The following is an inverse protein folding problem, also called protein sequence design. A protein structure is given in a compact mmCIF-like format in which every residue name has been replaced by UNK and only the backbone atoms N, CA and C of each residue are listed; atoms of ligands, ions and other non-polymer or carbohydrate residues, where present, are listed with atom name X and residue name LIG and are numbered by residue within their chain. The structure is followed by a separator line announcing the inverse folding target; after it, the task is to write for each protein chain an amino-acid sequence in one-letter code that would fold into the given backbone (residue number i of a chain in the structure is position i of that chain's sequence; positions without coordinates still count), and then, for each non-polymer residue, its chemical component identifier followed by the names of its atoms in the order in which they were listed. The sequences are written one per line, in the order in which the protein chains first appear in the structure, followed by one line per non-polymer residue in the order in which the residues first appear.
data_IF_807950589251
#
_entry.id   IF_807950589251
#
_cell.length_a   1.000
_cell.length_b   1.000
_cell.length_c   1.000
_cell.angle_alpha   90.00
_cell.angle_beta   90.00
_cell.angle_gamma   90.00
#
_symmetry.space_group_name_H-M   'P 1'
#
loop_
_entity.id
_entity.type
_entity.pdbx_description
1 polymer ?
#
# COMPACT_ATOMS: atom_id res chain seq x y z
N UNK A 1 -1.26 47.57 -29.34
CA UNK A 1 -1.68 46.15 -30.02
C UNK A 1 -1.40 45.24 -28.80
N UNK A 2 -1.69 43.66 -29.01
CA UNK A 2 -1.86 43.05 -28.03
C UNK A 2 -0.59 41.95 -28.94
N UNK A 3 -0.08 41.12 -28.37
CA UNK A 3 0.85 40.13 -28.88
C UNK A 3 1.38 39.16 -27.57
N UNK A 4 2.19 37.85 -28.39
CA UNK A 4 2.87 37.02 -27.34
C UNK A 4 4.19 37.75 -27.14
N UNK A 5 4.70 37.25 -26.74
CA UNK A 5 6.08 37.18 -26.35
C UNK A 5 7.23 36.12 -25.93
N UNK A 6 8.30 36.12 -26.00
CA UNK A 6 9.17 34.71 -25.60
C UNK A 6 9.82 35.29 -24.54
N UNK A 7 10.10 34.57 -23.58
CA UNK A 7 10.54 34.99 -21.72
C UNK A 7 12.48 35.06 -22.22
N UNK A 8 12.93 36.81 -21.71
CA UNK A 8 14.53 36.78 -22.39
C UNK A 8 14.32 37.67 -23.91
N UNK A 9 13.13 38.38 -24.33
CA UNK A 9 12.75 39.31 -25.47
C UNK A 9 12.14 40.43 -24.83
N UNK A 10 13.04 41.51 -25.25
CA UNK A 10 12.36 42.70 -25.36
C UNK A 10 11.69 42.97 -26.39
N UNK A 11 10.74 43.52 -26.04
CA UNK A 11 9.24 44.20 -27.06
C UNK A 11 9.98 45.54 -27.85
N UNK A 12 9.96 45.65 -28.94
CA UNK A 12 10.63 47.15 -29.26
C UNK A 12 9.12 48.35 -29.23
N UNK A 13 8.01 47.14 -29.36
CA UNK A 13 6.60 48.16 -29.56
C UNK A 13 6.05 48.69 -28.06
N UNK A 14 5.61 50.11 -28.29
CA UNK A 14 4.47 50.04 -26.58
C UNK A 14 2.98 48.61 -26.68
N UNK A 15 2.83 48.16 -25.85
CA UNK A 15 1.77 47.20 -25.77
C UNK A 15 1.83 46.31 -24.68
N UNK A 16 1.19 45.68 -24.81
CA UNK A 16 0.55 44.76 -23.46
C UNK A 16 0.71 43.10 -24.29
N UNK A 17 1.59 42.25 -23.82
CA UNK A 17 2.24 41.17 -24.33
C UNK A 17 1.94 40.47 -23.34
N UNK A 18 1.60 39.10 -23.46
CA UNK A 18 0.88 38.18 -22.81
C UNK A 18 1.47 36.81 -22.98
N UNK A 19 2.29 35.83 -21.83
CA UNK A 19 3.15 34.84 -22.24
C UNK A 19 2.20 33.59 -20.99
N UNK A 20 1.25 32.61 -21.58
CA UNK A 20 0.48 31.79 -21.22
C UNK A 20 1.79 30.90 -20.68
N UNK A 21 2.62 30.43 -19.48
CA UNK A 21 2.99 29.29 -19.39
C UNK A 21 2.26 28.50 -18.55
N UNK A 22 2.19 26.93 -19.47
CA UNK A 22 1.70 25.95 -18.29
C UNK A 22 2.22 25.91 -17.47
N UNK A 23 2.07 26.59 -16.15
CA UNK A 23 2.81 26.08 -14.92
C UNK A 23 2.18 24.86 -14.04
N UNK A 24 3.06 23.69 -14.53
CA UNK A 24 2.43 22.48 -13.35
C UNK A 24 2.66 22.84 -11.89
N UNK A 25 1.19 23.31 -11.60
CA UNK A 25 0.70 23.71 -10.36
C UNK A 25 0.66 22.56 -9.12
N UNK A 26 1.78 21.59 -9.61
CA UNK A 26 1.98 20.52 -8.49
C UNK A 26 3.12 20.57 -8.23
N UNK A 27 3.44 21.42 -6.94
CA UNK A 27 4.25 20.87 -6.23
C UNK A 27 4.13 19.39 -5.66
N UNK A 28 5.41 19.04 -4.76
CA UNK A 28 5.05 17.57 -4.72
C UNK A 28 4.01 17.26 -3.90
N UNK A 29 3.30 16.29 -5.35
CA UNK A 29 2.25 15.64 -4.44
C UNK A 29 2.94 14.18 -3.40
N UNK A 30 2.25 14.76 -2.27
CA UNK A 30 2.20 13.39 -1.41
C UNK A 30 1.07 12.27 -1.59
N UNK A 31 1.37 10.87 -2.73
CA UNK A 31 1.20 10.28 -3.43
C UNK A 31 0.32 9.72 -2.12
N UNK A 32 -1.04 9.36 -3.03
CA UNK A 32 -2.31 9.15 -2.19
C UNK A 32 -2.48 7.20 -3.09
N UNK A 33 -2.89 6.36 -2.45
CA UNK A 33 -3.95 5.10 -2.48
C UNK A 33 -2.13 4.38 -2.60
N UNK A 34 -1.48 4.01 -2.24
CA UNK A 34 -0.43 3.32 -1.91
C UNK A 34 -0.58 2.04 -0.52
N UNK A 35 -0.81 0.96 -1.18
CA UNK A 35 -0.78 0.07 0.25
C UNK A 35 0.50 -1.00 0.16
N UNK A 36 0.44 -1.33 1.22
CA UNK A 36 1.37 -2.31 1.20
C UNK A 36 0.66 -3.61 1.75
N UNK A 37 1.43 -4.43 1.71
CA UNK A 37 1.02 -5.97 1.89
C UNK A 37 1.84 -6.91 1.49
N UNK A 38 1.91 -7.81 2.96
CA UNK A 38 2.50 -9.55 2.62
C UNK A 38 1.82 -10.16 2.32
N UNK A 39 1.95 -11.31 1.36
CA UNK A 39 1.20 -12.56 1.39
C UNK A 39 2.33 -13.47 1.31
N UNK A 40 1.42 -14.78 1.34
CA UNK A 40 2.41 -16.41 1.03
C UNK A 40 1.76 -16.46 -0.63
N UNK A 41 2.82 -17.19 -1.25
CA UNK A 41 2.23 -17.82 -2.70
C UNK A 41 3.20 -18.82 -3.07
N UNK A 42 2.93 -19.78 -3.89
CA UNK A 42 3.57 -20.92 -4.74
C UNK A 42 4.36 -19.94 -5.65
N UNK A 43 4.76 -18.68 -5.90
CA UNK A 43 5.32 -18.46 -6.86
C UNK A 43 5.69 -16.90 -7.00
N UNK A 44 6.60 -16.37 -7.81
CA UNK A 44 6.94 -15.21 -7.60
C UNK A 44 8.12 -14.50 -6.96
N UNK A 45 8.61 -13.14 -6.76
CA UNK A 45 9.96 -12.84 -6.15
C UNK A 45 9.45 -13.04 -5.01
N UNK A 46 10.75 -13.44 -3.88
CA UNK A 46 10.25 -13.63 -2.37
C UNK A 46 11.24 -12.66 -1.65
N UNK A 47 10.87 -12.14 -0.27
CA UNK A 47 11.59 -11.08 0.76
C UNK A 47 12.09 -9.92 -0.27
N UNK A 48 11.17 -9.65 -1.38
CA UNK A 48 11.27 -8.09 -1.94
C UNK A 48 9.55 -7.31 -2.23
N UNK A 49 10.12 -6.24 -1.62
CA UNK A 49 8.90 -5.28 -1.70
C UNK A 49 8.46 -5.11 -3.15
N UNK A 50 7.49 -4.89 -3.69
CA UNK A 50 7.63 -4.89 -5.48
C UNK A 50 6.32 -4.13 -5.89
N UNK A 51 6.38 -3.20 -6.45
CA UNK A 51 5.07 -2.14 -6.89
C UNK A 51 4.07 -2.89 -8.01
N UNK A 52 3.13 -3.10 -7.56
CA UNK A 52 1.99 -3.41 -8.48
C UNK A 52 0.92 -2.72 -8.90
N UNK A 53 1.05 -2.16 -10.31
CA UNK A 53 -0.02 -1.47 -10.39
C UNK A 53 -1.75 -1.82 -10.80
N UNK A 54 -1.57 -2.79 -11.15
CA UNK A 54 -2.73 -3.73 -11.19
C UNK A 54 -3.11 -4.62 -10.46
N UNK A 55 -4.73 -5.51 -10.13
CA UNK A 55 -4.86 -6.63 -10.44
C UNK A 55 -4.56 -7.75 -11.04
N UNK A 56 -3.84 -7.71 -12.03
CA UNK A 56 -3.59 -8.49 -13.47
C UNK A 56 -2.13 -9.03 -13.20
N UNK A 57 -1.04 -7.28 -12.92
CA UNK A 57 -0.05 -7.30 -12.94
C UNK A 57 0.43 -8.17 -11.27
N UNK A 58 -0.42 -8.30 -10.30
CA UNK A 58 0.29 -8.93 -9.14
C UNK A 58 0.23 -10.68 -9.10
N UNK A 59 -1.41 -10.72 -9.97
CA UNK A 59 -1.85 -12.37 -10.62
C UNK A 59 -0.89 -12.70 -11.60
N UNK A 60 -0.66 -12.30 -12.30
CA UNK A 60 0.63 -12.81 -13.06
C UNK A 60 2.07 -13.43 -12.86
N UNK A 61 2.51 -11.94 -11.91
CA UNK A 61 3.53 -12.13 -11.07
C UNK A 61 3.63 -13.46 -10.07
N UNK A 62 2.58 -13.35 -9.44
CA UNK A 62 2.44 -14.72 -8.39
C UNK A 62 1.88 -15.38 -8.28
N UNK A 63 0.93 -15.69 -9.46
CA UNK A 63 0.19 -16.80 -9.55
C UNK A 63 -0.43 -17.42 -8.16
N UNK A 64 -1.26 -16.50 -7.85
CA UNK A 64 -1.86 -16.62 -6.47
C UNK A 64 -3.43 -17.19 -6.59
N UNK A 65 -2.96 -18.59 -6.79
CA UNK A 65 -3.97 -19.98 -6.69
C UNK A 65 -3.76 -20.71 -5.29
N UNK A 66 -4.92 -21.47 -5.23
CA UNK A 66 -4.73 -22.37 -3.74
C UNK A 66 -5.30 -21.61 -2.47
N UNK A 67 -5.93 -22.70 -2.14
CA UNK A 67 -6.32 -22.18 -0.85
C UNK A 67 -5.03 -22.01 0.42
N UNK A 68 -4.08 -22.40 0.49
CA UNK A 68 -3.16 -22.61 0.94
C UNK A 68 -2.20 -21.80 1.45
N UNK A 69 -2.65 -20.30 0.30
CA UNK A 69 -1.77 -19.32 0.08
C UNK A 69 -2.06 -17.95 0.73
N UNK A 70 -2.06 -17.46 1.14
CA UNK A 70 -2.58 -15.75 1.40
C UNK A 70 -2.87 -14.83 0.06
N UNK A 71 -1.93 -15.23 -0.63
CA UNK A 71 -1.92 -14.03 -1.98
C UNK A 71 -3.54 -14.18 -2.55
N UNK A 72 -4.16 -14.97 -2.85
CA UNK A 72 -5.64 -15.04 -3.39
C UNK A 72 -6.61 -13.86 -2.16
N UNK A 73 -6.02 -14.12 -1.04
CA UNK A 73 -6.67 -12.94 -0.26
C UNK A 73 -6.70 -11.73 -0.53
N UNK A 74 -5.22 -11.65 -0.24
CA UNK A 74 -4.87 -10.05 -0.73
C UNK A 74 -5.05 -9.73 -2.33
N UNK A 75 -5.29 -10.33 -3.52
CA UNK A 75 -5.78 -10.60 -4.40
C UNK A 75 -7.03 -9.89 -4.46
N UNK A 76 -8.09 -11.04 -3.89
CA UNK A 76 -9.66 -10.96 -3.29
C UNK A 76 -10.38 -9.79 -3.00
N UNK A 77 -9.64 -9.35 -1.91
CA UNK A 77 -9.55 -8.30 -1.04
C UNK A 77 -9.41 -6.89 -1.53
N UNK A 78 -7.82 -6.72 -1.75
CA UNK A 78 -7.17 -5.26 -2.51
C UNK A 78 -7.71 -4.73 -3.39
N UNK A 79 -8.43 -5.41 -4.03
CA UNK A 79 -8.71 -5.34 -5.70
C UNK A 79 -10.68 -5.77 -5.06
N UNK A 80 -10.98 -5.70 -4.38
CA UNK A 80 -12.22 -6.25 -4.34
C UNK A 80 -13.19 -5.43 -4.50
N UNK A 81 -13.16 -3.53 -4.80
CA UNK A 81 -14.13 -2.79 -5.50
C UNK A 81 -13.09 -2.29 -6.32
N UNK A 82 -14.61 -2.33 -7.70
CA UNK A 82 -13.57 -1.66 -8.99
C UNK A 82 -13.26 -0.33 -8.95
N UNK A 83 -13.61 0.81 -8.15
CA UNK A 83 -13.41 2.18 -8.31
C UNK A 83 -12.31 2.51 -6.58
N UNK A 84 -12.27 1.55 -5.86
CA UNK A 84 -11.50 2.17 -4.61
C UNK A 84 -10.78 1.16 -4.46
N UNK A 85 -9.19 0.60 -5.30
CA UNK A 85 -8.60 -0.33 -5.08
C UNK A 85 -7.64 0.90 -4.74
N UNK A 86 -6.02 0.49 -4.37
CA UNK A 86 -4.91 0.73 -4.46
C UNK A 86 -4.16 1.24 -5.82
N UNK A 87 -3.43 2.93 -5.98
CA UNK A 87 -3.12 3.23 -7.31
C UNK A 87 -1.91 1.99 -7.25
N UNK A 88 -1.65 2.25 -6.32
CA UNK A 88 0.07 0.93 -6.04
C UNK A 88 -0.45 -0.32 -5.12
N UNK A 89 -0.27 -1.24 -5.13
CA UNK A 89 -0.06 -2.21 -4.48
C UNK A 89 1.87 -2.58 -4.03
N UNK A 90 2.10 -2.58 -2.87
CA UNK A 90 3.21 -2.68 -2.72
C UNK A 90 2.83 -4.15 -2.14
N UNK A 91 3.67 -5.02 -2.50
CA UNK A 91 3.47 -6.52 -2.15
C UNK A 91 4.63 -6.99 -1.51
N UNK A 92 4.63 -7.97 -0.85
CA UNK A 92 6.06 -8.53 -0.51
C UNK A 92 5.79 -10.45 0.33
N UNK A 93 6.47 -11.11 -0.88
CA UNK A 93 6.10 -12.44 -1.08
C UNK A 93 6.80 -13.00 0.07
N UNK A 94 6.67 -13.08 1.48
CA UNK A 94 6.43 -13.87 2.92
C UNK A 94 7.14 -15.31 2.46
N UNK A 95 8.78 -15.50 2.81
CA UNK A 95 9.53 -16.55 2.48
C UNK A 95 10.08 -17.26 3.80
N UNK A 96 10.22 -18.09 4.43
CA UNK A 96 11.29 -18.10 4.97
C UNK A 96 12.36 -19.06 4.33
N UNK A 97 13.72 -18.97 5.32
CA UNK A 97 15.45 -19.24 4.86
C UNK A 97 15.11 -20.92 4.38
N UNK A 98 14.18 -21.99 4.55
CA UNK A 98 14.17 -22.69 4.02
C UNK A 98 13.38 -22.88 2.48
N UNK A 99 12.55 -22.13 2.48
CA UNK A 99 11.98 -21.92 0.66
C UNK A 99 13.58 -22.30 0.04
N UNK A 100 13.19 -22.80 -0.83
CA UNK A 100 13.97 -23.56 -2.20
C UNK A 100 13.64 -23.67 -3.32
N UNK A 101 14.25 -23.30 -4.06
CA UNK A 101 13.84 -23.30 -5.80
C UNK A 101 14.30 -25.09 -6.21
N UNK A 102 13.34 -25.22 -7.44
CA UNK A 102 13.95 -26.59 -7.62
C UNK A 102 14.65 -26.95 -8.64
N UNK A 103 15.59 -27.85 -8.80
CA UNK A 103 16.41 -27.98 -9.90
C UNK A 103 16.07 -29.60 -10.75
N UNK A 104 16.39 -29.25 -12.23
CA UNK A 104 16.47 -30.46 -12.98
C UNK A 104 18.00 -30.48 -13.34
N UNK A 105 18.39 -31.72 -13.74
CA UNK A 105 19.57 -31.95 -14.21
C UNK A 105 19.00 -32.92 -15.86
N UNK A 106 19.90 -32.25 -17.08
CA UNK A 106 19.63 -32.60 -17.99
C UNK A 106 20.62 -33.20 -18.26
N UNK A 107 20.89 -34.32 -18.92
CA UNK A 107 21.84 -35.53 -19.52
C UNK A 107 22.53 -34.53 -20.79
N UNK A 108 23.60 -35.03 -20.62
CA UNK A 108 24.56 -34.86 -22.34
C UNK A 108 25.21 -35.83 -23.07
N UNK A 109 24.98 -36.06 -24.16
CA UNK A 109 26.40 -37.07 -24.67
C UNK A 109 27.49 -37.59 -23.81
N UNK A 110 28.12 -36.72 -23.49
CA UNK A 110 29.42 -36.51 -22.72
C UNK A 110 29.75 -35.33 -21.85
N UNK A 111 30.54 -34.98 -20.98
CA UNK A 111 30.87 -34.07 -20.40
C UNK A 111 29.94 -33.43 -19.08
N UNK A 112 29.83 -32.08 -18.44
CA UNK A 112 28.90 -31.46 -17.67
C UNK A 112 28.14 -31.26 -18.56
N UNK A 113 26.69 -32.15 -17.41
CA UNK A 113 25.49 -32.10 -17.71
C UNK A 113 24.88 -30.30 -16.88
N UNK A 114 23.70 -30.12 -17.82
CA UNK A 114 23.13 -29.13 -17.83
C UNK A 114 22.13 -29.15 -16.02
N UNK A 115 22.03 -27.83 -15.11
CA UNK A 115 21.65 -27.58 -14.52
C UNK A 115 20.56 -26.71 -14.67
N UNK A 116 19.14 -26.96 -14.82
CA UNK A 116 18.18 -25.76 -14.76
C UNK A 116 17.58 -25.45 -12.96
N UNK A 117 17.38 -24.44 -13.10
CA UNK A 117 16.75 -24.03 -11.70
C UNK A 117 15.40 -23.06 -11.79
N UNK A 118 14.24 -23.71 -11.23
CA UNK A 118 13.39 -22.36 -10.87
C UNK A 118 13.62 -21.15 -10.96
N UNK A 119 12.99 -20.32 -11.15
CA UNK A 119 12.94 -18.73 -11.00
C UNK A 119 13.06 -18.27 -9.43
N UNK A 120 12.07 -18.74 -8.72
CA UNK A 120 11.52 -18.37 -7.84
C UNK A 120 11.79 -19.83 -6.90
N UNK A 121 11.57 -20.05 -5.60
CA UNK A 121 11.22 -20.89 -4.19
C UNK A 121 9.59 -21.22 -4.67
N UNK A 122 9.54 -22.75 -4.90
CA UNK A 122 8.37 -23.45 -5.19
C UNK A 122 8.08 -24.61 -5.28
N UNK A 123 7.04 -25.53 -4.52
CA UNK A 123 6.41 -26.73 -5.06
C UNK A 123 5.65 -27.00 -6.14
N UNK A 124 5.91 -26.25 -7.06
CA UNK A 124 5.20 -26.35 -8.31
C UNK A 124 5.78 -27.95 -9.32
N UNK A 125 5.14 -28.31 -9.44
CA UNK A 125 5.86 -29.49 -10.41
C UNK A 125 6.19 -29.58 -11.91
N UNK A 126 7.10 -28.44 -11.65
CA UNK A 126 7.63 -28.32 -13.64
C UNK A 126 8.12 -29.77 -13.61
N UNK A 127 8.37 -29.54 -15.43
CA UNK A 127 9.22 -30.64 -16.05
C UNK A 127 9.66 -30.07 -17.22
N UNK A 128 11.20 -30.67 -17.29
CA UNK A 128 11.88 -30.45 -18.67
C UNK A 128 11.69 -31.43 -19.50
N UNK A 129 11.51 -31.26 -20.46
CA UNK A 129 11.20 -32.13 -21.81
C UNK A 129 12.03 -31.70 -22.53
N UNK A 130 13.08 -32.54 -23.30
CA UNK A 130 13.79 -32.21 -24.30
C UNK A 130 14.10 -33.19 -25.49
N UNK A 131 13.63 -32.36 -26.85
CA UNK A 131 13.00 -33.22 -27.95
C UNK A 131 14.06 -32.67 -29.24
N UNK A 132 14.08 -33.26 -30.38
CA UNK A 132 14.62 -32.74 -31.88
C UNK A 132 13.37 -31.09 -31.84
N UNK A 133 14.47 -30.14 -32.71
CA UNK A 133 13.31 -29.13 -32.63
C UNK A 133 12.72 -29.03 -34.07
N UNK A 134 12.42 -27.96 -34.12
CA UNK A 134 11.21 -27.60 -35.42
C UNK A 134 12.50 -27.66 -36.55
N UNK A 135 13.62 -26.69 -36.60
CA UNK A 135 14.62 -26.30 -37.45
C UNK A 135 15.29 -27.96 -37.22
N UNK A 136 15.84 -28.32 -38.60
CA UNK A 136 16.68 -29.13 -38.54
C UNK A 136 18.56 -29.19 -37.94
N UNK A 137 18.42 -29.89 -37.32
CA UNK A 137 20.38 -29.72 -36.41
C UNK A 137 19.47 -29.20 -35.07
N UNK A 138 18.36 -29.01 -34.54
CA UNK A 138 18.37 -27.94 -33.10
C UNK A 138 17.60 -28.90 -32.25
N UNK A 139 17.87 -28.71 -30.77
CA UNK A 139 17.78 -28.75 -29.42
C UNK A 139 16.21 -28.22 -29.22
N UNK A 140 15.39 -28.74 -28.49
CA UNK A 140 14.21 -28.49 -28.24
C UNK A 140 13.85 -28.25 -26.58
N UNK A 141 13.95 -27.36 -25.86
CA UNK A 141 13.96 -27.63 -24.06
C UNK A 141 12.23 -26.82 -24.03
N UNK A 142 11.42 -27.80 -23.57
CA UNK A 142 10.36 -27.45 -22.98
C UNK A 142 10.23 -27.62 -21.45
N UNK A 143 9.59 -26.55 -20.64
CA UNK A 143 9.13 -26.19 -19.01
C UNK A 143 7.44 -26.14 -18.99
N UNK A 144 7.05 -27.74 -18.45
CA UNK A 144 6.04 -27.89 -18.81
C UNK A 144 5.36 -28.33 -17.37
N UNK A 145 3.97 -27.65 -17.14
CA UNK A 145 3.41 -27.88 -15.78
C UNK A 145 1.85 -28.47 -15.81
N UNK A 146 1.83 -29.65 -15.40
CA UNK A 146 0.13 -30.63 -15.54
C UNK A 146 -0.24 -30.80 -17.24
N UNK A 147 0.91 -31.03 -17.72
CA UNK A 147 0.85 -31.00 -18.86
C UNK A 147 0.86 -29.76 -20.53
N UNK A 148 0.86 -28.95 -19.73
CA UNK A 148 0.87 -27.28 -20.59
C UNK A 148 2.27 -26.58 -20.81
N UNK A 149 2.68 -26.39 -22.01
CA UNK A 149 4.10 -25.79 -21.91
C UNK A 149 4.00 -24.40 -21.53
N UNK A 150 4.83 -24.24 -20.34
CA UNK A 150 4.89 -22.92 -19.92
C UNK A 150 5.53 -21.62 -20.51
N UNK A 151 7.15 -22.70 -21.09
CA UNK A 151 7.85 -22.05 -21.61
C UNK A 151 8.66 -22.91 -22.82
N UNK A 152 9.04 -22.84 -24.39
CA UNK A 152 10.12 -23.82 -24.93
C UNK A 152 10.60 -22.67 -25.74
N UNK A 153 11.90 -23.08 -26.25
CA UNK A 153 12.61 -22.63 -27.08
C UNK A 153 13.91 -23.32 -27.27
N UNK A 154 14.63 -23.10 -28.97
CA UNK A 154 14.99 -24.08 -29.50
C UNK A 154 16.35 -23.76 -29.86
N UNK A 155 17.81 -24.77 -29.77
CA UNK A 155 19.00 -23.67 -30.57
C UNK A 155 19.88 -25.19 -31.26
N UNK A 156 20.81 -25.05 -31.70
CA UNK A 156 21.70 -26.16 -32.70
C UNK A 156 23.07 -25.76 -31.82
N UNK A 157 23.29 -24.79 -30.82
CA UNK A 157 24.31 -24.42 -30.06
C UNK A 157 24.19 -24.53 -28.24
N UNK A 158 25.20 -24.66 -28.06
CA UNK A 158 24.79 -24.53 -26.14
C UNK A 158 24.78 -22.79 -26.21
N UNK A 159 25.68 -22.30 -26.10
CA UNK A 159 25.34 -20.76 -26.56
C UNK A 159 24.22 -20.27 -26.76
N UNK A 160 23.45 -20.66 -27.78
CA UNK A 160 22.33 -20.22 -28.21
C UNK A 160 20.98 -20.61 -27.33
N UNK A 161 21.20 -21.82 -26.97
CA UNK A 161 20.28 -22.26 -26.30
C UNK A 161 20.53 -21.58 -24.71
N UNK A 162 21.42 -21.46 -24.25
CA UNK A 162 21.34 -20.91 -22.55
C UNK A 162 21.46 -19.53 -22.99
N UNK A 163 21.05 -18.67 -23.65
CA UNK A 163 21.14 -17.04 -24.37
C UNK A 163 19.12 -17.57 -24.14
N UNK A 164 18.65 -18.38 -24.46
CA UNK A 164 17.34 -18.59 -24.81
C UNK A 164 16.44 -18.86 -23.37
N UNK A 165 16.87 -19.18 -22.39
CA UNK A 165 16.75 -19.56 -20.88
C UNK A 165 16.94 -18.18 -20.19
N UNK A 166 17.40 -17.19 -20.65
CA UNK A 166 17.76 -16.23 -20.22
C UNK A 166 16.56 -15.48 -20.15
N UNK A 167 15.89 -15.72 -21.39
CA UNK A 167 14.03 -14.96 -21.12
C UNK A 167 13.19 -15.67 -20.92
N UNK A 168 13.30 -16.89 -20.04
CA UNK A 168 12.42 -17.92 -19.49
C UNK A 168 11.95 -17.27 -18.70
N UNK A 169 10.50 -17.54 -18.65
CA UNK A 169 9.44 -17.12 -17.27
C UNK A 169 8.97 -17.69 -15.66
N UNK A 170 10.15 -19.05 -16.29
CA UNK A 170 9.73 -20.01 -15.39
C UNK A 170 11.53 -20.41 -14.98
N UNK A 171 12.10 -20.43 -15.46
CA UNK A 171 13.56 -21.39 -15.23
C UNK A 171 15.00 -20.68 -15.76
N UNK A 172 16.22 -20.83 -14.95
CA UNK A 172 17.21 -20.74 -15.46
C UNK A 172 18.37 -21.59 -15.52
N UNK A 173 19.21 -21.41 -16.32
CA UNK A 173 20.88 -21.99 -16.14
C UNK A 173 21.50 -21.83 -14.75
N UNK A 174 21.52 -22.90 -13.99
CA UNK A 174 22.40 -23.14 -12.83
C UNK A 174 23.76 -23.08 -13.10
N UNK A 175 23.74 -24.59 -14.38
CA UNK A 175 25.28 -25.02 -14.52
C UNK A 175 25.04 -25.20 -16.27
N UNK A 176 25.27 -24.71 -16.74
CA UNK A 176 25.62 -24.92 -18.38
C UNK A 176 26.42 -26.28 -19.27
N UNK A 177 25.57 -26.92 -19.53
CA UNK A 177 26.31 -28.17 -20.21
C UNK A 177 27.34 -28.14 -21.34
N UNK A 178 28.25 -28.98 -21.30
CA UNK A 178 29.16 -28.80 -22.59
C UNK A 178 29.14 -29.38 -24.16
N UNK A 179 27.59 -30.21 -23.84
CA UNK A 179 27.14 -30.41 -25.14
C UNK A 179 25.51 -29.82 -24.64
N UNK A 180 24.69 -29.71 -26.32
CA UNK A 180 23.15 -29.82 -25.96
C UNK A 180 22.86 -31.20 -25.29
N UNK A 181 21.29 -30.54 -24.50
CA UNK A 181 21.06 -31.71 -23.98
C UNK A 181 20.53 -32.92 -24.11
N UNK A 182 20.67 -34.12 -24.08
CA UNK A 182 19.97 -35.48 -24.73
C UNK A 182 18.63 -35.60 -24.68
N UNK A 183 17.62 -35.88 -25.48
CA UNK A 183 16.26 -36.18 -25.75
C UNK A 183 15.65 -37.05 -24.24
N UNK A 184 14.95 -36.53 -24.23
CA UNK A 184 14.15 -36.85 -22.68
C UNK A 184 12.43 -36.41 -22.49
N UNK A 185 12.05 -37.70 -22.33
CA UNK A 185 10.17 -37.27 -22.06
C UNK A 185 10.10 -36.58 -20.65
N UNK A 186 10.82 -36.39 -20.12
CA UNK A 186 11.16 -35.44 -18.80
C UNK A 186 11.61 -35.48 -17.44
N UNK A 187 12.07 -34.80 -17.30
CA UNK A 187 12.81 -34.54 -16.02
C UNK A 187 11.95 -33.69 -15.41
N UNK A 188 11.88 -33.87 -13.68
CA UNK A 188 11.06 -33.64 -12.73
C UNK A 188 12.00 -32.71 -12.16
N UNK A 189 12.02 -31.60 -11.79
CA UNK A 189 12.25 -30.03 -10.64
C UNK A 189 12.51 -30.95 -9.15
N UNK A 190 13.00 -31.42 -9.00
CA UNK A 190 13.32 -31.94 -7.76
C UNK A 190 13.63 -30.80 -6.56
N UNK A 191 13.43 -30.69 -5.22
CA UNK A 191 13.85 -30.13 -3.67
C UNK A 191 13.09 -28.89 -4.19
N UNK A 192 12.67 -28.25 -4.68
CA UNK A 192 11.51 -27.21 -4.62
C UNK A 192 10.54 -26.93 -3.69
N UNK A 193 10.36 -25.84 -2.67
CA UNK A 193 9.55 -25.31 -1.90
C UNK A 193 9.50 -24.47 -1.26
N UNK A 194 8.04 -23.92 -0.62
CA UNK A 194 7.45 -22.92 -0.59
C UNK A 194 8.31 -22.19 0.68
N UNK A 195 8.71 -22.92 1.85
CA UNK A 195 8.90 -23.11 3.37
C UNK A 195 8.47 -23.14 4.07
N UNK A 196 8.66 -23.20 5.44
CA UNK A 196 7.53 -23.44 6.66
C UNK A 196 6.47 -21.71 6.63
N UNK A 197 5.34 -22.31 7.52
CA UNK A 197 4.58 -21.03 7.52
C UNK A 197 5.42 -19.41 8.02
N UNK A 198 5.19 -18.46 7.62
CA UNK A 198 6.40 -16.97 7.90
C UNK A 198 5.65 -16.93 9.81
N UNK A 199 7.24 -16.29 10.34
CA UNK A 199 6.89 -16.48 11.74
C UNK A 199 7.12 -14.79 11.59
N UNK A 200 7.13 -14.17 12.96
CA UNK A 200 7.54 -12.79 13.25
C UNK A 200 8.76 -12.15 12.80
N UNK A 201 9.54 -13.30 12.36
CA UNK A 201 10.70 -12.41 11.59
C UNK A 201 10.61 -11.74 10.12
N UNK A 202 9.83 -13.14 9.30
CA UNK A 202 9.34 -12.38 7.98
C UNK A 202 8.23 -11.80 8.07
N UNK A 203 7.44 -11.09 8.93
CA UNK A 203 6.48 -10.37 9.02
C UNK A 203 7.36 -8.83 9.38
N UNK A 204 8.70 -8.75 10.14
CA UNK A 204 9.67 -7.84 10.35
C UNK A 204 10.58 -7.31 9.75
N UNK A 205 10.64 -8.42 8.88
CA UNK A 205 11.59 -8.30 7.73
C UNK A 205 10.64 -7.14 6.30
N UNK A 206 9.42 -7.66 6.50
CA UNK A 206 8.39 -6.94 5.47
C UNK A 206 8.25 -5.47 5.75
N UNK A 207 7.57 -5.31 7.01
CA UNK A 207 7.55 -4.03 7.75
C UNK A 207 8.88 -3.21 7.36
N UNK A 208 10.25 -3.63 7.66
CA UNK A 208 11.46 -2.92 7.28
C UNK A 208 11.57 -2.52 5.97
N UNK A 209 11.14 -3.34 5.01
CA UNK A 209 10.86 -2.67 3.32
C UNK A 209 9.92 -1.46 3.17
N UNK A 210 8.52 -2.08 3.99
CA UNK A 210 8.01 -0.58 4.16
C UNK A 210 8.29 0.57 4.54
N UNK A 211 8.55 0.51 5.70
CA UNK A 211 9.77 1.74 6.54
C UNK A 211 10.63 1.95 4.99
N UNK A 212 11.55 1.29 4.82
CA UNK A 212 12.66 1.46 3.62
C UNK A 212 12.22 2.37 2.76
N UNK A 213 10.97 2.09 1.81
CA UNK A 213 10.12 2.58 0.54
C UNK A 213 9.87 3.75 0.98
N UNK A 214 9.34 4.19 2.43
CA UNK A 214 8.12 5.33 2.40
C UNK A 214 7.45 5.83 1.94
N UNK A 215 6.87 4.67 0.77
CA UNK A 215 5.51 5.60 0.23
C UNK A 215 4.40 4.96 0.43
N UNK A 216 4.35 4.41 1.05
CA UNK A 216 3.05 3.40 1.78
C UNK A 216 2.21 4.37 2.43
N UNK A 217 0.68 4.54 2.03
CA UNK A 217 -0.17 5.26 2.99
C UNK A 217 -1.26 4.35 3.96
N UNK A 218 -1.17 2.76 3.62
CA UNK A 218 -2.31 2.65 4.34
C UNK A 218 -0.93 0.60 4.10
N UNK A 219 -1.12 0.10 5.54
CA UNK A 219 -0.56 -1.40 5.56
C UNK A 219 -1.35 -2.20 6.31
N UNK A 220 -1.50 -3.29 5.78
CA UNK A 220 -2.03 -4.31 6.63
C UNK A 220 -1.32 -5.56 6.57
N UNK A 221 -1.68 -7.41 7.29
CA UNK A 221 -1.01 -8.16 6.53
C UNK A 221 -2.02 -8.72 6.67
N UNK A 222 -1.39 -10.19 6.50
CA UNK A 222 -1.96 -10.89 4.89
C UNK A 222 -3.24 -12.07 5.41
N UNK A 223 -4.23 -11.28 6.79
CA UNK A 223 -4.78 -12.04 7.53
C UNK A 223 -4.71 -12.91 8.58
N UNK A 224 -3.15 -12.72 8.72
CA UNK A 224 -3.06 -13.39 10.03
C UNK A 224 -3.61 -13.15 11.42
N UNK A 225 -4.12 -13.82 11.67
CA UNK A 225 -4.88 -13.89 13.54
C UNK A 225 -3.61 -13.97 14.58
N UNK A 226 -2.31 -14.41 14.34
CA UNK A 226 -1.34 -14.16 15.43
C UNK A 226 -1.21 -13.04 16.35
N UNK A 227 -1.63 -13.05 17.42
CA UNK A 227 -1.42 -11.69 18.39
C UNK A 227 -0.05 -11.56 18.31
N UNK A 228 1.20 -12.14 18.10
CA UNK A 228 2.64 -11.60 18.44
C UNK A 228 2.97 -11.28 17.23
N UNK A 229 2.29 -10.94 16.12
CA UNK A 229 2.74 -10.61 14.65
C UNK A 229 1.94 -9.57 14.76
N UNK A 230 0.49 -9.43 14.80
CA UNK A 230 0.04 -7.99 14.98
C UNK A 230 0.82 -7.15 16.10
N UNK A 231 1.24 -7.49 17.37
CA UNK A 231 1.76 -6.62 18.38
C UNK A 231 3.08 -6.01 17.89
N UNK A 232 3.57 -6.64 17.15
CA UNK A 232 4.67 -6.25 15.80
C UNK A 232 4.44 -4.99 15.15
N UNK A 233 3.07 -5.26 14.08
CA UNK A 233 2.75 -3.96 13.46
C UNK A 233 2.19 -2.89 14.25
N UNK A 234 1.73 -3.06 15.71
CA UNK A 234 1.12 -2.60 16.11
C UNK A 234 2.20 -1.40 16.88
N UNK A 235 3.24 -2.04 17.17
CA UNK A 235 4.89 -0.88 17.92
C UNK A 235 5.29 -0.29 16.97
N UNK A 236 5.59 -1.13 15.68
CA UNK A 236 6.43 -0.84 14.49
C UNK A 236 5.67 0.45 13.90
N UNK A 237 4.30 0.45 14.15
CA UNK A 237 3.47 1.56 13.26
C UNK A 237 3.48 2.88 14.06
N UNK A 238 3.59 2.79 15.31
CA UNK A 238 3.88 3.72 16.78
C UNK A 238 5.33 4.35 16.33
N UNK A 239 6.16 3.45 15.83
CA UNK A 239 7.39 3.95 16.01
C UNK A 239 7.70 5.00 14.81
N UNK A 240 7.32 4.11 13.52
CA UNK A 240 7.47 5.40 12.49
C UNK A 240 7.05 6.21 12.42
N UNK A 241 5.71 6.62 12.60
CA UNK A 241 5.27 7.37 12.86
C UNK A 241 5.46 8.50 13.93
N UNK A 242 6.16 8.18 14.67
CA UNK A 242 6.99 9.10 15.39
C UNK A 242 8.18 9.54 15.05
N UNK A 243 8.72 8.78 14.16
CA UNK A 243 10.09 9.53 13.02
C UNK A 243 9.33 10.18 12.03
N UNK A 244 7.90 10.30 11.68
CA UNK A 244 7.77 10.94 10.58
C UNK A 244 7.13 10.39 9.32
N UNK A 245 7.14 8.97 9.27
CA UNK A 245 6.44 7.92 8.38
C UNK A 245 4.91 8.30 8.75
N UNK A 246 4.35 8.97 7.97
CA UNK A 246 2.64 8.67 8.36
C UNK A 246 1.95 7.88 7.59
N UNK A 247 1.70 6.83 8.19
CA UNK A 247 0.87 5.81 7.32
C UNK A 247 -0.33 5.32 8.22
N UNK A 248 -1.72 4.54 7.99
CA UNK A 248 -2.60 4.24 8.65
C UNK A 248 -1.60 2.34 8.36
N UNK A 249 -1.92 1.43 9.72
CA UNK A 249 -2.11 0.44 10.08
C UNK A 249 -3.49 -0.27 10.36
N UNK A 250 -3.50 -1.31 9.65
CA UNK A 250 -5.35 -2.22 9.73
C UNK A 250 -4.57 -3.43 10.23
N UNK A 251 -6.01 -3.77 11.08
CA UNK A 251 -5.39 -5.03 11.78
C UNK A 251 -6.78 -5.38 12.11
N UNK A 252 -7.35 -6.54 12.24
CA UNK A 252 -8.36 -7.52 12.76
C UNK A 252 -8.50 -8.78 13.53
N UNK A 253 -9.57 -9.84 13.52
CA UNK A 253 -9.00 -10.76 14.49
C UNK A 253 -9.70 -12.10 14.19
N UNK A 254 -9.61 -12.51 14.91
CA UNK A 254 -10.14 -14.27 14.69
C UNK A 254 -11.87 -14.02 14.62
N UNK A 255 -12.45 -15.37 14.02
CA UNK A 255 -14.10 -15.35 13.28
C UNK A 255 -14.75 -15.33 15.13
N UNK A 256 -14.27 -15.11 15.97
CA UNK A 256 -15.04 -15.34 17.14
C UNK A 256 -15.22 -13.84 17.24
N UNK A 257 -14.83 -12.97 17.22
CA UNK A 257 -15.14 -11.54 16.91
C UNK A 257 -16.71 -11.06 16.50
N UNK A 258 -16.77 -11.81 14.88
CA UNK A 258 -18.32 -11.82 14.34
C UNK A 258 -19.35 -12.02 15.49
N UNK A 259 -19.21 -12.80 16.50
CA UNK A 259 -20.15 -12.79 17.92
C UNK A 259 -19.87 -12.56 19.04
N UNK A 260 -18.95 -11.74 19.17
CA UNK A 260 -18.47 -11.14 20.58
C UNK A 260 -17.60 -9.96 19.95
N UNK A 261 -18.35 -8.66 19.65
CA UNK A 261 -18.06 -7.35 20.36
C UNK A 261 -17.01 -6.95 20.84
N UNK A 262 -17.42 -7.64 21.95
CA UNK A 262 -16.62 -6.94 23.82
C UNK A 262 -14.61 -7.35 23.09
N UNK A 263 -14.47 -8.16 22.66
CA UNK A 263 -12.79 -8.69 22.33
C UNK A 263 -12.67 -7.75 21.29
N UNK A 264 -12.80 -7.58 20.15
CA UNK A 264 -12.76 -6.12 18.78
C UNK A 264 -12.40 -4.70 20.00
N UNK A 265 -13.90 -4.24 20.53
CA UNK A 265 -14.10 -3.58 21.08
C UNK A 265 -12.93 -3.18 22.34
N UNK A 266 -12.45 -4.37 23.18
CA UNK A 266 -11.03 -3.90 24.23
C UNK A 266 -9.71 -4.00 23.69
N UNK A 267 -9.78 -5.05 22.36
CA UNK A 267 -8.62 -4.57 21.53
C UNK A 267 -8.52 -3.04 21.29
N UNK A 268 -9.41 -2.76 20.58
CA UNK A 268 -9.23 -1.03 20.25
C UNK A 268 -8.71 -0.08 21.37
N UNK A 269 -9.65 -0.40 22.45
CA UNK A 269 -9.29 0.70 23.51
C UNK A 269 -7.84 0.31 24.16
N UNK A 270 -7.02 -1.31 24.47
CA UNK A 270 -5.85 -1.48 24.97
C UNK A 270 -4.64 -0.47 23.31
N UNK A 271 -4.91 -0.25 22.12
CA UNK A 271 -4.60 0.21 21.44
C UNK A 271 -4.26 1.31 21.43
N UNK A 272 -5.07 2.18 21.56
CA UNK A 272 -5.60 3.81 21.68
C UNK A 272 -4.61 4.68 21.06
N UNK A 273 -4.92 4.21 19.40
CA UNK A 273 -3.42 4.90 18.64
C UNK A 273 -4.17 5.74 17.57
N UNK A 274 -4.39 6.47 17.11
CA UNK A 274 -4.59 7.51 16.01
C UNK A 274 -4.33 6.98 14.50
N UNK A 275 -3.52 5.99 14.56
CA UNK A 275 -2.73 5.73 13.31
C UNK A 275 -2.97 4.18 13.23
N UNK A 276 -4.41 3.55 13.69
CA UNK A 276 -4.13 2.19 13.68
C UNK A 276 -5.96 2.06 13.84
N UNK A 277 -6.32 1.27 12.46
CA UNK A 277 -7.45 1.08 12.49
C UNK A 277 -7.76 -0.58 12.65
N UNK A 278 -8.62 -0.87 13.67
CA UNK A 278 -8.90 -2.00 14.21
C UNK A 278 -10.53 -2.44 13.66
N UNK A 279 -10.30 -3.33 13.02
CA UNK A 279 -11.56 -3.88 12.18
C UNK A 279 -12.62 -4.68 12.85
N UNK A 280 -13.50 -4.88 13.19
CA UNK A 280 -14.22 -5.91 14.83
C UNK A 280 -15.33 -7.04 13.84
N UNK A 281 -15.43 -7.07 12.57
CA UNK A 281 -16.34 -8.24 12.37
C UNK A 281 -16.16 -8.17 10.68
N UNK A 282 -16.20 -9.50 10.39
CA UNK A 282 -16.40 -10.01 8.86
C UNK A 282 -17.43 -10.17 8.03
N UNK A 283 -16.59 -10.79 6.90
CA UNK A 283 -17.97 -10.39 5.71
C UNK A 283 -17.75 -11.81 4.39
N UNK A 284 -19.20 -12.37 4.28
CA UNK A 284 -18.58 -13.62 3.30
C UNK A 284 -17.78 -14.64 3.49
N UNK A 285 -17.41 -14.84 5.04
CA UNK A 285 -16.75 -15.90 5.31
C UNK A 285 -15.10 -15.52 5.37
N UNK A 286 -14.87 -14.28 4.88
CA UNK A 286 -13.95 -13.38 5.73
C UNK A 286 -13.76 -13.16 6.47
N UNK A 287 -12.76 -13.40 7.64
CA UNK A 287 -12.72 -12.43 9.00
C UNK A 287 -12.28 -11.70 9.27
N UNK A 288 -12.13 -11.00 10.90
CA UNK A 288 -12.01 -9.93 10.72
C UNK A 288 -10.54 -9.28 10.58
N UNK A 289 -9.62 -10.12 10.68
CA UNK A 289 -8.22 -10.16 10.27
C UNK A 289 -8.37 -9.57 8.46
N UNK A 290 -8.62 -11.06 7.76
CA UNK A 290 -9.40 -11.12 6.44
C UNK A 290 -9.67 -9.05 6.02
N UNK A 291 -10.38 -8.71 6.50
CA UNK A 291 -11.33 -7.80 6.24
C UNK A 291 -10.49 -6.70 6.45
N UNK A 292 -9.39 -6.39 7.38
CA UNK A 292 -8.43 -5.28 7.11
C UNK A 292 -7.85 -5.47 6.22
N UNK A 293 -7.18 -6.26 5.13
CA UNK A 293 -6.69 -6.10 3.64
C UNK A 293 -7.72 -4.83 3.11
N UNK A 294 -8.97 -4.86 2.67
CA UNK A 294 -9.81 -4.44 2.64
C UNK A 294 -10.31 -2.90 2.72
N UNK A 295 -10.32 -3.07 3.86
CA UNK A 295 -10.21 -2.18 5.01
C UNK A 295 -8.79 -0.98 4.85
N UNK A 296 -8.02 -1.10 4.19
CA UNK A 296 -6.53 -0.62 3.72
C UNK A 296 -6.53 -0.15 2.48
N UNK A 297 -7.06 -0.87 1.63
CA UNK A 297 -6.78 -0.98 0.68
C UNK A 297 -8.02 0.46 0.04
N UNK A 298 -9.04 -0.29 0.36
CA UNK A 298 -10.41 1.02 0.16
C UNK A 298 -10.47 2.42 0.37
N UNK A 299 -9.66 2.05 2.22
CA UNK A 299 -9.56 3.54 2.07
C UNK A 299 -8.44 4.51 2.05
N UNK A 300 -7.40 3.99 1.61
CA UNK A 300 -6.10 4.92 1.20
C UNK A 300 -6.32 5.20 -0.52
N UNK A 301 -6.59 4.60 -1.01
CA UNK A 301 -7.40 4.57 -2.67
C UNK A 301 -8.40 6.17 -2.78
N UNK A 302 -9.32 6.29 -1.50
CA UNK A 302 -10.57 7.07 -1.10
C UNK A 302 -9.75 8.58 -1.28
N UNK A 303 -10.53 9.55 -2.04
CA UNK A 303 -10.26 11.32 -2.16
C UNK A 303 -10.34 11.38 -0.54
N UNK A 304 -9.49 12.90 0.06
CA UNK A 304 -9.01 13.09 0.94
C UNK A 304 -10.60 14.34 1.35
N UNK A 305 -11.00 14.53 0.31
CA UNK A 305 -12.51 15.13 0.98
C UNK A 305 -13.59 13.74 1.05
N UNK A 306 -13.78 12.82 0.99
CA UNK A 306 -14.48 11.89 1.13
C UNK A 306 -14.35 11.05 2.29
N UNK A 307 -15.66 10.70 2.99
CA UNK A 307 -15.24 9.65 4.14
C UNK A 307 -15.91 8.26 3.87
N UNK A 308 -15.08 7.04 4.49
CA UNK A 308 -15.26 5.71 4.53
C UNK A 308 -17.11 5.54 5.29
N UNK A 309 -17.52 6.48 6.29
CA UNK A 309 -18.43 6.12 6.86
C UNK A 309 -19.74 5.58 5.90
N UNK A 310 -20.53 5.16 5.66
CA UNK A 310 -21.92 4.44 5.48
C UNK A 310 -21.67 4.27 3.64
N UNK A 311 -20.15 3.77 3.38
CA UNK A 311 -20.29 3.46 1.98
C UNK A 311 -20.52 2.53 1.86
N UNK A 312 -21.26 1.74 0.82
CA UNK A 312 -21.25 0.40 0.19
C UNK A 312 -20.03 0.05 -0.37
N UNK A 313 -20.26 -1.58 0.09
CA UNK A 313 -18.73 -2.20 -0.33
C UNK A 313 -19.37 -3.55 -0.98
N UNK A 314 -18.76 -4.02 -1.99
CA UNK A 314 -18.85 -5.18 -2.93
C UNK A 314 -19.49 -6.62 -2.38
N UNK A 315 -19.11 -6.72 -0.93
CA UNK A 315 -20.03 -7.65 -0.17
C UNK A 315 -21.56 -7.79 0.27
N UNK A 316 -21.52 -8.71 0.16
CA UNK A 316 -23.09 -9.57 -0.17
C UNK A 316 -23.71 -9.67 1.25
N UNK A 317 -22.79 -10.29 2.92
CA UNK A 317 -23.63 -10.00 4.21
C UNK A 317 -22.26 -9.93 4.94
N UNK A 318 -22.66 -9.28 6.05
CA UNK A 318 -21.92 -9.75 7.32
C UNK A 318 -21.93 -11.39 7.71
N UNK A 319 -20.68 -11.87 8.24
CA UNK A 319 -20.97 -13.08 8.85
C UNK A 319 -22.00 -13.12 9.67
N UNK A 320 -22.23 -12.27 10.82
CA UNK A 320 -23.04 -12.39 11.64
C UNK A 320 -23.98 -11.20 12.07
N UNK A 321 -25.14 -11.09 12.39
CA UNK A 321 -25.81 -9.77 12.70
C UNK A 321 -25.94 -9.62 14.05
N UNK A 322 -26.26 -11.10 14.91
CA UNK A 322 -26.35 -10.98 16.20
C UNK A 322 -25.77 -10.03 17.43
N UNK A 323 -24.59 -9.48 17.34
CA UNK A 323 -23.97 -8.41 17.73
C UNK A 323 -24.10 -6.78 17.11
N UNK A 324 -24.71 -6.80 16.34
CA UNK A 324 -24.91 -5.79 15.45
C UNK A 324 -26.08 -4.56 15.84
N UNK A 325 -27.00 -4.59 16.82
CA UNK A 325 -27.46 -3.88 17.40
C UNK A 325 -27.15 -2.44 17.55
N UNK A 326 -27.94 -1.37 17.78
CA UNK A 326 -27.96 0.19 17.36
C UNK A 326 -26.93 0.22 18.72
N UNK A 327 -27.03 -0.44 19.94
CA UNK A 327 -26.61 -0.12 21.15
C UNK A 327 -24.72 -0.35 21.18
N UNK A 328 -24.75 -1.49 20.72
CA UNK A 328 -23.64 -2.25 20.12
C UNK A 328 -22.57 -1.44 19.81
N UNK A 329 -23.06 -1.09 18.32
CA UNK A 329 -22.75 -0.29 17.38
C UNK A 329 -21.53 0.99 17.59
N UNK A 330 -22.83 1.60 18.51
CA UNK A 330 -22.71 3.14 19.39
C UNK A 330 -21.38 2.79 20.82
N UNK A 331 -21.55 1.36 21.10
CA UNK A 331 -20.16 1.21 22.01
C UNK A 331 -19.14 1.29 21.06
N UNK A 332 -19.45 0.28 19.73
CA UNK A 332 -17.92 0.19 19.05
C UNK A 332 -17.19 1.22 18.29
N UNK A 333 -18.33 2.85 17.91
CA UNK A 333 -17.55 3.58 17.83
C UNK A 333 -17.18 4.44 18.85
N UNK A 334 -17.99 4.26 19.83
CA UNK A 334 -17.09 5.11 20.87
C UNK A 334 -15.82 4.93 21.46
N UNK A 335 -15.38 2.91 21.52
CA UNK A 335 -14.43 1.97 21.15
C UNK A 335 -13.26 2.58 20.54
N UNK A 336 -13.68 3.04 19.30
CA UNK A 336 -12.63 3.16 18.21
C UNK A 336 -12.46 1.50 17.69
N UNK A 337 -13.45 0.91 16.76
CA UNK A 337 -13.66 -0.33 16.31
C UNK A 337 -14.66 0.11 15.09
N UNK A 338 -14.27 -0.16 13.74
CA UNK A 338 -14.35 -0.31 12.45
C UNK A 338 -15.15 -1.67 12.42
N UNK A 339 -16.39 -1.40 12.36
CA UNK A 339 -17.51 -2.51 11.83
C UNK A 339 -17.87 -2.57 10.16
N UNK A 340 -18.42 -3.39 10.08
CA UNK A 340 -19.06 -3.54 8.50
C UNK A 340 -20.79 -4.04 8.77
N UNK A 341 -21.83 -3.08 8.52
CA UNK A 341 -23.02 -3.68 8.81
C UNK A 341 -23.88 -3.91 7.67
N UNK A 342 -25.32 -4.05 8.05
CA UNK A 342 -25.97 -4.31 6.97
C UNK A 342 -26.91 -3.17 6.78
N UNK A 343 -27.02 -2.03 6.09
CA UNK A 343 -28.15 -0.89 5.34
C UNK A 343 -28.91 -1.17 3.96
N UNK A 344 -29.87 -1.21 4.25
CA UNK A 344 -30.68 -1.34 3.07
C UNK A 344 -30.80 -2.33 2.16
N UNK A 345 -30.03 -3.33 2.79
CA UNK A 345 -29.82 -4.54 1.60
C UNK A 345 -28.21 -4.61 1.34
N UNK A 346 -27.21 -3.76 1.78
CA UNK A 346 -26.25 -3.94 1.22
C UNK A 346 -25.27 -3.82 2.48
N UNK A 347 -24.14 -4.25 2.57
CA UNK A 347 -22.72 -4.18 3.32
C UNK A 347 -22.22 -2.43 3.39
N UNK A 348 -22.20 -2.28 4.25
CA UNK A 348 -21.09 -0.81 4.23
C UNK A 348 -20.57 -0.64 5.56
N UNK A 349 -19.69 0.08 5.53
CA UNK A 349 -18.81 0.65 6.54
C UNK A 349 -19.41 1.37 7.31
N UNK A 350 -19.78 0.70 8.86
CA UNK A 350 -20.93 2.06 9.66
C UNK A 350 -20.63 3.09 10.05
N UNK A 351 -18.96 3.40 10.68
CA UNK A 351 -18.15 4.19 10.64
C UNK A 351 -17.25 4.52 10.25
N UNK A 352 -16.15 5.16 10.21
CA UNK A 352 -14.78 5.23 9.36
C UNK A 352 -14.13 5.75 10.78
N UNK A 353 -13.64 5.03 11.95
CA UNK A 353 -12.96 5.61 13.15
C UNK A 353 -11.61 4.49 12.71
N UNK A 354 -10.78 5.21 14.08
CA UNK A 354 -9.36 4.32 14.13
C UNK A 354 -9.77 3.95 15.47
N UNK A 355 -8.42 3.35 16.15
CA UNK A 355 -8.98 3.15 17.36
C UNK A 355 -8.36 4.18 18.74
N UNK A 356 -8.18 5.60 18.70
CA UNK A 356 -8.21 6.90 19.42
C UNK A 356 -9.54 7.02 20.17
N UNK A 357 -9.46 6.27 21.22
CA UNK A 357 -10.61 5.85 22.10
C UNK A 357 -10.68 7.23 23.68
N UNK A 358 -9.16 6.97 23.98
CA UNK A 358 -9.11 8.09 24.95
C UNK A 358 -8.15 9.27 24.71
N UNK A 359 -7.72 10.32 24.78
CA UNK A 359 -6.75 11.50 24.14
C UNK A 359 -6.25 11.70 25.19
N UNK A 360 -4.71 12.15 24.69
CA UNK A 360 -3.81 12.23 25.70
C UNK A 360 -2.98 14.01 25.41
N UNK A 361 -2.67 14.16 25.63
CA UNK A 361 -1.54 15.67 25.19
C UNK A 361 -2.54 16.70 24.66
N UNK A 362 -1.90 16.90 23.28
CA UNK A 362 -2.41 17.61 22.04
C UNK A 362 -3.67 17.22 21.39
N UNK A 363 -4.32 15.66 21.66
CA UNK A 363 -5.00 15.45 21.04
C UNK A 363 -6.44 15.01 21.33
N UNK A 364 -6.98 15.29 20.15
CA UNK A 364 -8.71 15.68 20.08
C UNK A 364 -9.57 14.32 19.88
N UNK A 365 -10.27 14.05 20.27
CA UNK A 365 -11.46 12.66 20.23
C UNK A 365 -11.56 12.77 18.32
N UNK A 366 -11.74 14.10 17.97
CA UNK A 366 -12.09 14.66 16.20
C UNK A 366 -10.93 13.64 15.57
N UNK A 367 -9.83 13.36 16.05
CA UNK A 367 -9.12 12.79 15.09
C UNK A 367 -9.04 10.84 15.30
N UNK A 368 -10.48 10.45 16.05
CA UNK A 368 -10.74 9.16 16.15
C UNK A 368 -11.13 8.99 14.40
N UNK A 369 -12.23 9.87 13.68
CA UNK A 369 -12.11 10.29 12.23
C UNK A 369 -11.04 9.96 11.15
N UNK A 370 -11.34 8.58 10.76
CA UNK A 370 -10.44 8.00 9.61
C UNK A 370 -10.12 9.62 8.38
N UNK A 371 -11.36 9.93 7.82
CA UNK A 371 -11.18 11.53 7.03
C UNK A 371 -10.27 12.46 7.61
N UNK A 372 -10.42 12.83 9.01
CA UNK A 372 -9.59 13.34 9.44
C UNK A 372 -8.35 13.31 9.70
N UNK A 373 -7.71 11.80 10.55
CA UNK A 373 -6.64 11.78 10.41
C UNK A 373 -5.44 11.87 9.82
N UNK A 374 -6.49 10.64 8.14
CA UNK A 374 -5.79 10.99 6.61
C UNK A 374 -5.62 12.31 6.37
N UNK A 375 -6.47 13.46 6.27
CA UNK A 375 -6.05 15.15 6.24
C UNK A 375 -4.89 15.12 6.55
N UNK A 376 -4.63 15.17 8.35
CA UNK A 376 -3.99 15.39 9.32
C UNK A 376 -2.50 14.79 8.46
N UNK A 377 -1.82 13.38 8.30
CA UNK A 377 -1.08 13.00 7.48
C UNK A 377 -1.03 13.22 5.97
N UNK A 378 -1.77 13.62 5.37
CA UNK A 378 -1.35 14.13 4.23
C UNK A 378 -0.81 15.37 4.41
N UNK A 379 -1.10 16.36 5.05
CA UNK A 379 -0.79 17.79 5.09
C UNK A 379 0.46 17.45 5.60
N UNK A 380 1.16 16.88 6.84
CA UNK A 380 2.45 16.18 7.14
C UNK A 380 3.65 16.58 6.04
N UNK A 381 3.23 15.22 5.42
CA UNK A 381 3.75 14.76 4.82
C UNK A 381 3.89 15.73 2.91
N UNK A 382 2.67 16.37 3.03
CA UNK A 382 3.02 17.21 1.73
C UNK A 382 3.76 18.45 2.04
N UNK A 383 3.75 18.76 3.21
CA UNK A 383 4.90 20.24 3.93
C UNK A 383 6.07 19.47 3.90
N UNK A 384 6.33 18.27 4.47
CA UNK A 384 7.65 17.78 4.87
C UNK A 384 8.41 17.63 3.21
N UNK A 385 7.67 17.54 2.29
CA UNK A 385 8.84 17.35 0.80
C UNK A 385 8.18 18.47 0.29
N UNK A 386 7.68 19.43 0.31
CA UNK A 386 7.75 20.99 0.10
C UNK A 386 9.47 21.35 0.79
N UNK A 387 9.35 21.19 2.14
CA UNK A 387 10.39 21.58 3.02
C UNK A 387 11.88 21.12 2.51
N UNK A 388 11.38 19.41 1.99
CA UNK A 388 13.06 19.01 1.64
C UNK A 388 12.89 19.44 -0.05
N UNK A 389 12.38 20.15 -0.94
CA UNK A 389 12.70 20.57 -2.16
C UNK A 389 13.19 21.69 -1.60
N UNK A 390 12.58 22.65 -0.76
CA UNK A 390 12.98 24.29 -0.59
C UNK A 390 14.30 24.33 0.12
N UNK A 391 14.82 23.19 0.46
CA UNK A 391 15.90 23.27 1.48
C UNK A 391 17.16 23.05 0.78
N UNK A 392 16.80 22.58 -0.37
CA UNK A 392 18.10 22.11 -1.63
C UNK A 392 18.92 23.41 -2.01
N UNK A 393 17.74 24.27 -2.05
CA UNK A 393 17.80 25.43 -3.34
C UNK A 393 17.73 26.76 -2.06
N UNK A 394 17.56 26.86 -1.12
CA UNK A 394 17.32 28.19 -0.93
C UNK A 394 18.35 28.46 0.72
N UNK A 395 18.95 29.57 1.07
CA UNK A 395 19.47 29.92 2.20
C UNK A 395 18.52 30.39 3.26
N UNK A 396 19.21 30.12 4.54
CA UNK A 396 17.94 30.39 5.65
C UNK A 396 18.20 31.73 6.03
N UNK A 397 17.22 32.48 4.91
CA UNK A 397 16.60 33.78 5.08
C UNK A 397 15.83 34.49 5.59
N UNK A 398 15.33 35.32 6.35
CA UNK A 398 13.93 36.01 6.50
C UNK A 398 12.79 35.58 5.76
N UNK A 399 13.40 36.51 4.31
CA UNK A 399 13.09 36.19 2.66
C UNK A 399 12.96 35.15 2.54
N UNK A 400 13.68 34.13 2.50
CA UNK A 400 13.55 32.92 2.54
C UNK A 400 11.99 32.17 2.90
N UNK A 401 12.02 31.76 4.10
CA UNK A 401 11.19 31.73 4.94
C UNK A 401 10.04 32.04 4.95
N UNK A 402 9.92 33.53 4.93
CA UNK A 402 8.55 34.19 3.95
C UNK A 402 8.19 33.47 2.82
N UNK A 403 8.54 33.11 1.82
CA UNK A 403 8.59 32.84 0.39
C UNK A 403 7.98 31.71 0.39
N UNK A 404 8.54 30.34 1.61
CA UNK A 404 8.12 29.07 2.23
C UNK A 404 7.07 29.20 2.11
N UNK A 405 6.92 30.14 3.28
CA UNK A 405 5.12 29.65 4.43
C UNK A 405 4.29 30.42 3.46
N UNK A 406 4.86 31.59 2.64
CA UNK A 406 3.43 31.94 1.29
C UNK A 406 2.99 31.27 0.05
N UNK A 407 4.31 29.96 0.08
CA UNK A 407 3.90 28.86 -0.73
C UNK A 407 3.37 28.11 -0.57
N UNK A 408 3.17 27.77 0.71
CA UNK A 408 2.32 26.80 1.92
C UNK A 408 1.03 27.20 1.78
N UNK A 409 0.98 28.75 2.37
CA UNK A 409 -0.95 29.03 2.59
C UNK A 409 -1.07 29.13 0.97
N UNK A 410 -0.79 29.94 -0.12
CA UNK A 410 -0.86 30.35 -1.19
C UNK A 410 -1.33 29.15 -2.14
N UNK A 411 -0.55 28.06 -2.45
CA UNK A 411 -0.31 27.35 -3.64
C UNK A 411 -1.16 25.79 -3.04
N UNK A 412 -0.57 25.37 -1.62
CA UNK A 412 -0.69 23.91 -1.11
C UNK A 412 -2.65 23.99 -0.22
N UNK A 413 -2.38 24.88 0.69
CA UNK A 413 -3.23 24.78 1.80
C UNK A 413 -4.66 25.36 0.60
N UNK A 414 -4.53 26.74 -0.41
CA UNK A 414 -5.80 27.40 -1.28
C UNK A 414 -6.20 26.04 -2.03
N UNK A 415 -5.44 25.06 -2.25
CA UNK A 415 -6.10 23.98 -2.81
C UNK A 415 -6.51 23.45 -2.32
N UNK A 416 -6.52 22.50 -0.89
CA UNK A 416 -6.71 22.22 0.15
C UNK A 416 -8.33 22.44 0.27
N UNK A 417 -8.42 24.34 0.39
CA UNK A 417 -9.89 24.50 1.05
C UNK A 417 -11.00 24.43 -0.86
N UNK A 418 -10.24 24.55 -1.95
CA UNK A 418 -10.83 24.33 -3.15
C UNK A 418 -11.08 23.31 -3.34
N UNK A 419 -10.60 22.13 -2.73
CA UNK A 419 -11.25 20.71 -3.08
C UNK A 419 -12.09 20.41 -1.81
N UNK A 420 -12.29 20.69 -0.84
CA UNK A 420 -13.31 20.66 0.79
C UNK A 420 -12.24 19.98 1.52
N UNK A 421 -11.04 19.92 1.83
CA UNK A 421 -10.43 18.47 2.40
C UNK A 421 -10.31 19.73 3.72
N UNK A 422 -9.83 21.30 3.89
CA UNK A 422 -9.90 21.90 4.92
C UNK A 422 -10.61 22.89 5.07
N UNK A 423 -11.11 23.36 6.34
CA UNK A 423 -12.05 24.82 6.20
C UNK A 423 -11.30 26.46 5.30
N UNK A 424 -11.71 27.10 5.16
CA UNK A 424 -11.25 28.35 4.81
C UNK A 424 -10.68 28.90 5.52
N UNK A 425 -10.64 28.75 6.75
CA UNK A 425 -10.17 29.45 7.81
C UNK A 425 -8.00 28.97 8.12
N UNK A 426 -7.05 29.39 7.41
CA UNK A 426 -5.96 28.39 7.58
C UNK A 426 -4.93 29.51 7.45
N UNK A 427 -3.76 29.09 8.26
CA UNK A 427 -2.82 30.09 8.46
C UNK A 427 -1.23 28.83 8.32
N UNK A 428 0.11 29.61 7.67
CA UNK A 428 1.27 28.87 7.23
C UNK A 428 2.28 29.68 8.07
N UNK A 429 3.41 29.98 8.69
CA UNK A 429 4.26 31.31 9.01
C UNK A 429 5.15 30.96 9.63
N UNK A 430 5.88 31.80 9.55
CA UNK A 430 7.09 31.56 10.56
C UNK A 430 6.57 31.50 12.19
N UNK A 431 7.37 30.57 12.80
CA UNK A 431 6.99 30.43 14.43
C UNK A 431 7.68 31.44 14.94
N UNK A 432 6.44 32.48 15.44
CA UNK A 432 7.11 33.75 16.39
C UNK A 432 7.92 33.11 17.41
N UNK A 433 7.35 32.29 18.04
CA UNK A 433 8.77 32.03 19.29
C UNK A 433 10.05 31.77 18.70
N UNK A 434 10.51 31.90 17.39
CA UNK A 434 11.91 31.45 17.04
C UNK A 434 12.28 32.81 16.11
N UNK A 435 11.09 33.09 15.21
CA UNK A 435 11.48 33.76 14.44
C UNK A 435 10.59 35.75 14.80
N UNK A 436 11.61 36.45 14.22
CA UNK A 436 10.33 38.06 14.33
C UNK A 436 11.18 38.51 15.86
N UNK A 437 10.86 40.14 16.02
CA UNK A 437 11.54 40.67 16.93
C UNK A 437 10.85 40.68 18.28
N UNK A 438 9.90 39.38 18.43
CA UNK A 438 9.25 39.33 20.17
C UNK A 438 9.24 37.63 19.76
N UNK A 439 10.65 36.75 19.72
CA UNK A 439 10.99 35.53 19.11
C UNK A 439 11.84 35.48 21.13
N UNK A 440 11.57 34.28 21.49
CA UNK A 440 12.02 34.29 23.15
C UNK A 440 12.86 33.07 22.74
N UNK A 441 13.01 32.56 21.63
CA UNK A 441 13.71 31.02 21.65
C UNK A 441 14.86 31.94 20.41
N UNK A 442 16.36 31.04 20.53
CA UNK A 442 17.21 31.66 19.46
C UNK A 442 17.47 29.72 18.51
N UNK A 443 17.13 30.04 17.62
CA UNK A 443 17.49 29.10 16.88
C UNK A 443 18.79 29.15 16.10
N UNK A 444 19.49 27.91 16.08
CA UNK A 444 20.75 27.97 14.99
C UNK A 444 20.33 28.48 13.55
N UNK A 445 21.73 28.77 13.14
CA UNK A 445 22.02 29.22 11.88
C UNK A 445 21.27 28.64 10.45
N UNK A 446 21.04 27.16 10.95
CA UNK A 446 20.40 26.53 9.96
C UNK A 446 19.50 25.82 10.44
N UNK A 447 18.64 26.55 10.92
CA UNK A 447 17.04 25.75 11.69
C UNK A 447 15.97 26.89 11.24
N UNK A 448 15.38 26.41 10.89
CA UNK A 448 13.87 27.41 10.65
C UNK A 448 12.61 26.70 11.25
N UNK A 449 12.02 27.20 12.10
CA UNK A 449 10.58 26.91 12.66
C UNK A 449 9.24 27.55 12.09
N UNK A 450 8.40 26.82 11.28
CA UNK A 450 7.30 26.93 10.78
C UNK A 450 5.87 26.75 11.99
N UNK A 451 4.63 27.83 12.10
CA UNK A 451 3.60 27.13 12.70
C UNK A 451 2.32 27.30 11.81
N UNK A 452 1.75 26.22 12.10
CA UNK A 452 0.76 26.20 11.29
C UNK A 452 -0.78 25.91 11.94
N UNK A 453 -1.71 26.59 11.27
CA UNK A 453 -3.00 26.27 12.23
C UNK A 453 -4.29 26.03 10.78
N UNK A 454 -4.86 25.27 10.82
CA UNK A 454 -5.97 24.70 9.78
C UNK A 454 -7.10 23.69 10.50
N UNK A 455 -8.16 23.81 10.05
CA UNK A 455 -9.59 22.57 9.95
C UNK A 455 -9.57 21.85 9.55
N UNK A 456 -9.07 20.57 9.57
CA UNK A 456 -9.98 19.45 8.68
C UNK A 456 -11.13 19.45 8.42
N UNK A 457 -11.88 19.28 6.92
CA UNK A 457 -13.40 19.09 7.05
C UNK A 457 -14.04 17.71 7.06
N UNK A 458 -14.74 17.38 8.16
CA UNK A 458 -15.57 16.11 8.23
C UNK A 458 -17.01 16.05 7.53
N UNK A 459 -17.25 14.79 7.09
CA UNK A 459 -18.22 14.43 6.41
C UNK A 459 -19.32 15.37 7.05
N UNK A 460 -20.68 15.55 6.53
CA UNK A 460 -22.16 15.58 7.19
C UNK A 460 -22.66 13.97 7.60
N UNK A 461 -22.56 13.41 8.04
CA UNK A 461 -22.82 12.54 9.17
C UNK A 461 -24.28 12.58 9.91
N UNK A 462 -24.62 13.61 10.34
CA UNK A 462 -25.54 13.41 10.81
C UNK A 462 -26.76 14.91 10.56
N UNK A 463 -27.51 14.62 10.21
CA UNK A 463 -28.68 15.90 9.86
C UNK A 463 -29.46 15.77 10.41
N UNK A 464 -30.17 16.91 11.91
CA UNK A 464 -31.35 17.30 12.22
C UNK A 464 -31.92 17.75 11.64
N UNK A 465 -33.25 17.33 11.77
CA UNK A 465 -34.36 18.12 10.54
C UNK A 465 -35.67 18.49 12.14
N UNK A 466 -36.08 19.78 12.21
CA UNK A 466 -37.23 19.78 12.90
C UNK A 466 -38.40 20.31 11.45
N UNK A 467 -39.65 19.60 11.56
CA UNK A 467 -40.57 19.98 10.82
C UNK A 467 -41.65 20.96 11.05
N UNK A 468 -42.23 21.66 11.24
CA UNK A 468 -43.20 22.43 11.79
C UNK A 468 -44.64 22.46 10.73
N UNK A 469 -45.66 21.53 11.40
CA UNK A 469 -47.10 21.25 10.04
C UNK A 469 -47.91 22.18 10.97
N UNK A 470 -48.44 23.04 9.81
CA UNK A 470 -49.09 24.05 10.26
C UNK A 470 -50.95 22.95 9.60
N UNK A 471 -51.81 23.65 10.47
CA UNK A 471 -53.56 22.96 10.46
C UNK A 471 -54.25 23.76 9.68
#
# INVERSE_FOLDING_TARGET
MAGTYTEGQSQELSGVYSLVKAVSSQGPSADIGVAAFPFTANWGPVNQLLPYASAKDFNDTNNADGTAFTANKVYDLAYADATYKPNILLGYRLAVAAAAKGTAILAVASGTTWTLETLYPSDRAFTAVVKAGVAVGTTRVEIVEAGVVLWGDESDTVAGLAAKFSSSPVVRVKVLGTNLPSNTAGVVFAGGNNGAAPTVTEYTAFLTEVETDGTANAVALDGTTDEAVLAVLETWVKRVRGEGLYLEAYRGGVAGWDTDLTLPNAKSVAINYRGIVNVGNGCDGYNAADMAIFAAAYACSRPLNTSVTDQVTPFKAVNSKTQLTKANRILAKQKGTLLFVMKGGKVVIDEGVNTLSAVTGDEKLEMRKMRVSRTIDYVNRATEAFGDEYKKTKSNTTAARQAFAATIEDEFFRGLVRDEIIQPSYSYKEDPDYHGDKASKNPKIDEAFFYSDYWPTDSMEKIYQKFGVKF
#
